data_IF_813090431555
#
_entry.id   IF_813090431555
#
_cell.length_a   1.000
_cell.length_b   1.000
_cell.length_c   1.000
_cell.angle_alpha   90.00
_cell.angle_beta   90.00
_cell.angle_gamma   90.00
#
_symmetry.space_group_name_H-M   'P 1'
#
loop_
_entity.id
_entity.type
_entity.pdbx_description
1 polymer ?
#
# COMPACT_ATOMS: atom_id res chain seq x y z
N UNK A 1 17.18 -9.36 1.63
CA UNK A 1 16.05 -9.51 0.75
C UNK A 1 15.04 -10.63 1.34
N UNK A 2 13.85 -10.79 1.86
CA UNK A 2 13.02 -11.53 2.32
C UNK A 2 12.03 -12.01 1.20
N UNK A 3 12.47 -13.14 0.25
CA UNK A 3 11.35 -13.72 -0.77
C UNK A 3 10.77 -14.97 -0.28
N UNK A 4 9.24 -14.07 0.66
CA UNK A 4 7.96 -14.69 1.27
C UNK A 4 7.00 -14.36 0.26
N UNK A 5 6.25 -15.35 0.39
CA UNK A 5 4.96 -14.73 -0.22
C UNK A 5 4.09 -14.12 0.08
N UNK A 6 4.45 -13.92 1.38
CA UNK A 6 3.56 -12.63 2.03
C UNK A 6 4.55 -12.13 3.19
N UNK A 7 4.48 -11.14 3.22
CA UNK A 7 5.26 -10.23 4.07
C UNK A 7 4.53 -9.25 5.11
N UNK A 8 4.24 -9.44 6.35
CA UNK A 8 3.40 -9.12 7.18
C UNK A 8 4.87 -8.07 8.06
N UNK A 9 4.56 -6.70 7.88
CA UNK A 9 5.00 -5.34 8.75
C UNK A 9 4.50 -4.39 9.63
N UNK A 10 4.32 -4.68 10.86
CA UNK A 10 3.31 -4.25 11.99
C UNK A 10 4.14 -2.73 11.83
N UNK A 11 5.23 -2.14 12.14
CA UNK A 11 5.95 -0.48 12.40
C UNK A 11 6.74 -0.28 11.89
N UNK A 12 6.94 0.60 10.83
CA UNK A 12 8.48 1.53 10.55
C UNK A 12 8.69 1.17 9.49
N UNK A 13 9.86 1.60 8.59
CA UNK A 13 10.23 1.59 7.31
C UNK A 13 10.97 -0.18 7.16
N UNK A 14 9.97 -0.61 5.80
CA UNK A 14 10.20 -1.72 5.25
C UNK A 14 10.63 -1.65 4.14
N UNK A 15 11.55 -2.75 3.33
CA UNK A 15 11.22 -2.71 1.80
C UNK A 15 11.39 -4.42 2.30
N UNK A 16 10.02 -4.73 1.18
CA UNK A 16 9.83 -5.99 0.75
C UNK A 16 9.61 -5.94 -0.37
N UNK A 17 9.84 -7.46 -0.75
CA UNK A 17 9.77 -8.18 -2.55
C UNK A 17 8.59 -9.43 -2.54
N UNK A 18 7.59 -9.34 -2.39
CA UNK A 18 6.70 -10.51 -2.60
C UNK A 18 5.59 -10.50 -2.93
N UNK A 19 4.75 -11.33 -3.00
CA UNK A 19 3.26 -11.67 -3.74
C UNK A 19 2.17 -10.27 -2.94
N UNK A 20 2.13 -10.64 -1.61
CA UNK A 20 1.13 -10.30 -0.89
C UNK A 20 2.09 -9.40 0.15
N UNK A 21 2.09 -7.53 0.73
CA UNK A 21 2.05 -7.31 1.71
C UNK A 21 1.19 -6.88 2.54
N UNK A 22 1.04 -6.68 3.66
CA UNK A 22 0.16 -6.08 4.46
C UNK A 22 1.00 -5.38 6.10
N UNK A 23 0.41 -3.96 6.09
CA UNK A 23 1.19 -3.29 7.01
C UNK A 23 0.28 -2.40 7.61
N UNK A 24 0.53 -2.11 9.10
CA UNK A 24 0.23 -1.52 10.10
C UNK A 24 0.27 -0.24 10.26
N UNK A 25 1.50 0.20 10.54
CA UNK A 25 2.12 1.95 10.27
C UNK A 25 3.46 2.07 10.10
N UNK A 26 3.46 2.97 9.56
CA UNK A 26 5.09 3.47 8.86
C UNK A 26 5.04 3.58 6.95
N UNK A 27 6.27 4.11 6.98
CA UNK A 27 6.43 4.16 5.02
C UNK A 27 7.01 2.97 4.72
N UNK A 28 6.71 2.71 3.51
CA UNK A 28 7.06 1.23 3.13
C UNK A 28 7.12 1.32 1.71
N UNK A 29 8.17 0.83 1.04
CA UNK A 29 9.00 0.53 -0.31
C UNK A 29 8.71 -1.08 -0.33
N UNK A 30 7.25 -1.53 -1.14
CA UNK A 30 7.19 -2.30 -1.71
C UNK A 30 7.03 -3.03 -3.18
N UNK A 31 7.20 -3.87 -3.28
CA UNK A 31 7.31 -4.44 -4.75
C UNK A 31 6.41 -5.65 -4.87
N UNK A 32 5.51 -5.91 -5.22
CA UNK A 32 4.17 -6.90 -4.59
C UNK A 32 2.86 -7.06 -5.70
N UNK A 33 2.04 -8.02 -5.88
CA UNK A 33 0.82 -7.98 -6.25
C UNK A 33 0.22 -7.87 -5.87
N UNK A 34 0.01 -7.70 -4.38
CA UNK A 34 -1.31 -6.18 -3.61
C UNK A 34 -0.55 -5.89 -2.94
N UNK A 35 -0.82 -4.52 -2.09
CA UNK A 35 -0.29 -4.30 -0.74
C UNK A 35 -1.62 -3.43 -0.21
N UNK A 36 -1.56 -3.88 1.77
CA UNK A 36 -2.49 -3.76 2.14
C UNK A 36 -1.77 -2.03 3.28
N UNK A 37 -2.35 -1.35 3.50
CA UNK A 37 -1.83 -0.65 4.56
C UNK A 37 -2.53 0.01 5.79
N UNK A 38 -2.62 0.36 6.72
CA UNK A 38 -3.65 0.37 7.59
C UNK A 38 -3.43 2.27 7.68
N UNK A 39 -2.24 2.53 8.07
CA UNK A 39 -1.54 3.67 8.43
C UNK A 39 -0.26 4.40 8.18
N UNK A 40 -0.02 5.39 7.27
CA UNK A 40 1.02 6.27 6.89
C UNK A 40 1.21 6.62 5.51
N UNK A 41 1.76 6.14 4.97
CA UNK A 41 2.41 6.91 3.41
C UNK A 41 2.89 5.23 2.74
N UNK A 42 2.59 4.56 2.49
CA UNK A 42 2.93 3.12 1.49
C UNK A 42 3.03 3.62 0.16
N UNK A 43 4.31 2.86 -0.36
CA UNK A 43 4.77 3.30 -1.17
C UNK A 43 5.24 2.25 -2.13
N UNK A 44 4.06 1.80 -3.31
CA UNK A 44 3.73 0.41 -4.03
C UNK A 44 4.46 0.55 -5.24
N UNK A 45 4.29 -0.34 -5.82
CA UNK A 45 4.30 -1.08 -7.61
C UNK A 45 3.51 -2.33 -7.48
N UNK A 46 2.48 -2.47 -7.83
CA UNK A 46 1.85 -3.68 -7.73
C UNK A 46 0.56 -3.63 -8.50
N UNK A 47 -0.06 -4.48 -8.65
CA UNK A 47 -1.34 -4.48 -9.20
C UNK A 47 -2.55 -3.60 -8.33
N UNK A 48 -2.93 -3.78 -6.88
CA UNK A 48 -3.21 -3.50 -6.08
C UNK A 48 -2.58 -3.04 -5.10
N UNK A 49 -3.45 -1.66 -4.54
CA UNK A 49 -2.92 -1.00 -3.50
C UNK A 49 -4.28 -0.70 -2.70
N UNK A 50 -4.56 -1.61 -0.90
CA UNK A 50 -4.97 -0.89 -0.22
C UNK A 50 -4.62 0.48 0.88
N UNK A 51 -5.06 1.57 1.05
CA UNK A 51 -5.04 2.58 2.06
C UNK A 51 -6.02 2.08 2.93
N UNK A 52 -5.87 2.27 4.27
CA UNK A 52 -7.08 2.54 5.06
C UNK A 52 -6.88 4.21 5.61
N UNK A 53 -5.70 4.56 5.81
CA UNK A 53 -5.35 5.74 6.43
C UNK A 53 -4.16 6.28 6.13
N UNK A 54 -4.19 7.43 5.29
CA UNK A 54 -2.69 8.41 4.88
C UNK A 54 -2.76 8.29 3.39
N UNK A 55 -1.60 8.89 3.08
CA UNK A 55 -1.00 8.93 1.94
C UNK A 55 -0.30 8.30 0.85
N UNK A 56 -1.41 7.32 0.62
CA UNK A 56 -0.64 6.18 -0.64
C UNK A 56 -0.29 6.23 -1.75
N UNK A 57 1.27 6.65 -2.13
CA UNK A 57 2.16 6.55 -3.22
C UNK A 57 2.17 5.41 -4.12
N UNK A 58 1.28 5.44 -4.95
CA UNK A 58 1.38 4.00 -5.40
C UNK A 58 1.19 3.86 -7.33
N UNK A 59 2.01 3.03 -7.66
CA UNK A 59 1.90 2.71 -9.58
C UNK A 59 1.45 0.83 -9.29
N UNK A 60 -0.18 1.68 -9.45
CA UNK A 60 -0.89 0.27 -9.48
C UNK A 60 -2.11 0.45 -10.72
N UNK A 61 -2.71 -0.95 -11.00
CA UNK A 61 -4.22 -0.66 -12.14
C UNK A 61 -5.21 -0.37 -11.03
N UNK A 62 -5.38 -0.59 -9.40
CA UNK A 62 -6.41 -0.15 -8.76
C UNK A 62 -5.36 0.29 -7.44
N UNK A 63 -6.07 1.29 -7.16
CA UNK A 63 -5.17 1.91 -5.59
C UNK A 63 -6.89 2.24 -5.14
N UNK A 64 -7.34 1.94 -3.96
CA UNK A 64 -8.09 2.03 -2.97
C UNK A 64 -7.52 2.88 -1.56
N UNK A 65 -8.29 4.18 -0.95
CA UNK A 65 -8.17 4.44 -0.11
C UNK A 65 -9.30 4.64 0.73
N UNK A 66 -9.52 4.62 2.11
CA UNK A 66 -10.47 4.93 2.94
C UNK A 66 -10.71 6.20 3.49
N UNK A 67 -9.61 6.39 4.27
CA UNK A 67 -9.30 8.33 4.44
C UNK A 67 -7.76 9.04 4.47
N UNK A 68 -7.93 9.74 4.04
CA UNK A 68 -6.31 10.52 3.33
C UNK A 68 -6.51 10.60 2.03
N UNK A 69 -5.87 11.31 1.47
CA UNK A 69 -4.92 12.04 -0.22
C UNK A 69 -4.56 10.41 -0.63
N UNK A 70 -5.11 9.98 -1.79
CA UNK A 70 -4.35 8.85 -2.19
C UNK A 70 -3.11 9.58 -3.06
N UNK A 71 -2.43 9.39 -4.26
CA UNK A 71 -1.65 10.06 -4.83
C UNK A 71 -0.90 9.01 -5.67
N UNK A 72 -2.09 8.67 -6.81
CA UNK A 72 -1.70 7.56 -7.61
C UNK A 72 -1.38 7.51 -8.73
N UNK A 73 -0.73 6.75 -9.68
CA UNK A 73 -1.16 6.60 -11.40
C UNK A 73 -1.47 4.71 -10.96
N UNK A 74 -2.79 5.21 -11.54
CA UNK A 74 -3.81 4.28 -11.77
C UNK A 74 -4.70 4.34 -12.58
N UNK A 75 -5.10 3.34 -12.91
CA UNK A 75 -6.40 2.91 -14.23
C UNK A 75 -7.83 2.92 -13.62
N UNK A 76 -7.78 3.11 -12.42
CA UNK A 76 -9.03 2.94 -11.32
C UNK A 76 -8.37 2.89 -10.06
N UNK A 77 -9.08 4.44 -9.65
CA UNK A 77 -8.72 5.01 -8.49
C UNK A 77 -10.28 5.13 -7.07
N UNK A 78 -10.29 4.33 -6.26
CA UNK A 78 -11.19 4.33 -5.45
C UNK A 78 -11.12 5.58 -4.09
N UNK A 79 -11.63 6.41 -3.70
CA UNK A 79 -11.08 7.14 -3.14
C UNK A 79 -12.91 7.24 -1.81
N UNK A 80 -12.82 6.46 -0.90
CA UNK A 80 -14.02 6.65 -0.05
C UNK A 80 -13.29 7.65 0.99
N UNK A 81 -14.18 8.58 1.04
CA UNK A 81 -13.66 9.90 1.79
C UNK A 81 -15.39 9.71 2.94
N UNK A 82 -14.99 8.97 3.95
CA UNK A 82 -15.74 8.96 5.20
C UNK A 82 -15.65 10.30 6.07
N UNK A 83 -16.88 10.75 5.96
CA UNK A 83 -17.25 12.09 6.34
C UNK A 83 -16.82 11.72 7.63
#
# INVERSE_FOLDING_TARGET
MAHSECVTAQTGESMAHSQCVTTQTGMRMAQTEALTAHTGEPMAHSQCVTAHTGEPMAHSQCVTAQTGESMAQSSCRFLFFSV
#
